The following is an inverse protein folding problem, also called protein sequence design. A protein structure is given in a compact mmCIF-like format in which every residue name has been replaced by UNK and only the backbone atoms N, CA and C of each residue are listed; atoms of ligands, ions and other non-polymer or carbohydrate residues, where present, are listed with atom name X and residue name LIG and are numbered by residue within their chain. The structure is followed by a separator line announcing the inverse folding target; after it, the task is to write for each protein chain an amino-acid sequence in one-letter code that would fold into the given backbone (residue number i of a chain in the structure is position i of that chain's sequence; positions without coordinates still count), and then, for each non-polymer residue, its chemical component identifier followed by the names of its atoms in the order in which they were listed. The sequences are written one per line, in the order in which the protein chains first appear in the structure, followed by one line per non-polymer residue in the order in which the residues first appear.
data_IF_201571022379
#
_entry.id   IF_201571022379
#
_cell.length_a   1.000
_cell.length_b   1.000
_cell.length_c   1.000
_cell.angle_alpha   90.00
_cell.angle_beta   90.00
_cell.angle_gamma   90.00
#
_symmetry.space_group_name_H-M   'P 1'
#
loop_
_entity.id
_entity.type
_entity.pdbx_description
1 polymer ?
#
# COMPACT_ATOMS: atom_id res chain seq x y z
N UNK A 1 -47.62 -25.96 83.32
CA UNK A 1 -47.63 -25.28 82.76
C UNK A 1 -46.56 -25.46 81.86
N UNK A 2 -46.51 -24.66 80.69
CA UNK A 2 -45.44 -24.98 79.46
C UNK A 2 -45.95 -26.18 78.17
N UNK A 3 -47.20 -26.50 78.03
CA UNK A 3 -47.11 -27.79 76.70
C UNK A 3 -47.22 -26.70 75.84
N UNK A 4 -46.84 -26.14 74.86
CA UNK A 4 -47.41 -24.99 73.56
C UNK A 4 -45.87 -24.16 73.13
N UNK A 5 -45.44 -24.68 72.70
CA UNK A 5 -44.36 -23.78 72.26
C UNK A 5 -43.40 -23.71 70.86
N UNK A 6 -43.83 -25.33 70.21
CA UNK A 6 -43.35 -25.57 68.78
C UNK A 6 -43.97 -25.69 67.54
N UNK A 7 -44.99 -25.46 67.65
CA UNK A 7 -45.56 -25.28 66.49
C UNK A 7 -45.84 -24.32 65.40
N UNK A 8 -45.33 -23.23 65.66
CA UNK A 8 -45.12 -21.61 64.90
C UNK A 8 -43.74 -21.48 64.41
N UNK A 9 -43.37 -22.01 64.42
CA UNK A 9 -41.69 -22.00 63.56
C UNK A 9 -41.73 -22.70 62.60
N UNK A 10 -42.34 -23.55 62.38
CA UNK A 10 -42.03 -24.99 60.74
C UNK A 10 -42.68 -24.53 60.24
N UNK A 11 -44.53 -23.81 60.57
CA UNK A 11 -45.40 -23.13 59.43
C UNK A 11 -44.59 -21.75 58.75
N UNK A 12 -43.74 -21.18 59.42
CA UNK A 12 -43.11 -19.77 58.79
C UNK A 12 -42.13 -19.90 57.50
N UNK A 13 -41.03 -20.95 57.88
CA UNK A 13 -40.56 -21.30 56.85
C UNK A 13 -41.20 -22.05 55.73
N UNK A 14 -42.14 -22.20 55.70
CA UNK A 14 -42.90 -23.18 54.73
C UNK A 14 -43.48 -21.92 53.85
N UNK A 15 -43.85 -20.64 54.34
CA UNK A 15 -43.99 -19.68 53.46
C UNK A 15 -42.83 -18.70 52.77
N UNK A 16 -41.94 -19.18 52.42
CA UNK A 16 -40.70 -18.38 52.36
C UNK A 16 -40.27 -18.91 50.79
N UNK A 17 -40.73 -20.59 50.68
CA UNK A 17 -40.38 -21.15 49.78
C UNK A 17 -41.10 -21.18 48.30
N UNK A 18 -42.07 -20.28 48.88
CA UNK A 18 -43.69 -19.59 47.69
C UNK A 18 -43.65 -18.55 47.01
N UNK A 19 -42.55 -17.75 47.38
CA UNK A 19 -42.07 -16.70 46.43
C UNK A 19 -42.03 -16.86 44.85
N UNK A 20 -42.54 -16.72 43.84
CA UNK A 20 -42.25 -16.89 42.90
C UNK A 20 -41.03 -16.20 42.35
N UNK A 21 -39.88 -16.57 42.35
CA UNK A 21 -38.66 -16.56 41.43
C UNK A 21 -39.09 -16.07 39.91
N UNK A 22 -38.62 -14.28 40.31
CA UNK A 22 -38.72 -13.81 39.36
C UNK A 22 -38.23 -14.11 38.79
N UNK A 23 -38.55 -14.33 36.76
CA UNK A 23 -37.86 -14.99 36.31
C UNK A 23 -36.70 -14.27 35.74
N UNK A 24 -35.24 -14.38 35.97
CA UNK A 24 -34.53 -13.77 35.16
C UNK A 24 -34.71 -12.59 34.23
N UNK A 25 -34.52 -12.00 34.71
CA UNK A 25 -34.30 -10.31 33.88
C UNK A 25 -33.92 -10.86 32.26
N UNK A 26 -34.37 -10.68 31.01
CA UNK A 26 -33.95 -11.15 29.70
C UNK A 26 -32.77 -10.09 29.31
N UNK A 27 -31.71 -10.70 29.50
CA UNK A 27 -30.78 -10.03 28.86
C UNK A 27 -31.44 -8.54 27.46
N UNK A 28 -30.23 -7.34 27.84
CA UNK A 28 -30.66 -6.02 26.77
C UNK A 28 -30.26 -6.57 25.37
N UNK A 29 -31.03 -6.01 24.77
CA UNK A 29 -30.64 -6.49 23.36
C UNK A 29 -28.74 -6.03 23.22
N UNK A 30 -28.52 -6.94 22.15
CA UNK A 30 -27.21 -6.24 21.91
C UNK A 30 -27.21 -6.58 20.46
N UNK A 31 -26.39 -5.14 19.89
CA UNK A 31 -26.31 -5.45 18.29
C UNK A 31 -24.12 -4.93 18.27
N UNK A 32 -24.08 -5.81 17.09
CA UNK A 32 -22.63 -5.55 16.52
C UNK A 32 -22.71 -5.44 15.11
N UNK A 33 -21.73 -4.50 14.73
CA UNK A 33 -21.90 -4.20 13.20
C UNK A 33 -20.25 -4.13 13.07
N UNK A 34 -19.76 -4.96 11.72
CA UNK A 34 -18.53 -5.06 11.47
C UNK A 34 -18.59 -4.66 10.39
N UNK A 35 -18.16 -3.42 9.48
CA UNK A 35 -17.85 -2.72 8.75
C UNK A 35 -16.47 -2.50 8.21
N UNK A 36 -15.58 -2.49 6.76
CA UNK A 36 -14.56 -2.06 6.19
C UNK A 36 -14.78 -0.44 6.71
N UNK A 37 -13.36 0.30 7.10
CA UNK A 37 -13.41 1.66 6.53
C UNK A 37 -13.09 1.82 5.88
N UNK A 38 -12.65 1.65 4.64
CA UNK A 38 -12.25 1.63 3.33
C UNK A 38 -12.82 0.71 2.43
N UNK A 39 -13.53 1.14 1.25
CA UNK A 39 -14.01 0.44 0.27
C UNK A 39 -13.63 1.04 -1.07
N UNK A 40 -12.80 0.28 -1.85
CA UNK A 40 -13.46 0.51 -3.53
C UNK A 40 -14.10 1.01 -4.48
N UNK A 41 -14.24 1.84 -5.04
CA UNK A 41 -15.28 2.27 -5.83
C UNK A 41 -15.41 0.71 -6.93
N UNK A 42 -16.72 0.15 -7.29
CA UNK A 42 -16.59 -1.24 -8.39
C UNK A 42 -16.53 -2.44 -8.39
N UNK A 43 -15.98 -2.26 -6.59
CA UNK A 43 -15.22 -3.70 -6.41
C UNK A 43 -16.43 -4.60 -5.16
N UNK A 44 -16.14 -5.80 -4.99
CA UNK A 44 -17.01 -6.26 -4.25
C UNK A 44 -16.55 -6.27 -2.88
N UNK A 45 -17.37 -5.82 -1.49
CA UNK A 45 -17.30 -5.11 -0.47
C UNK A 45 -18.22 -5.89 0.53
N UNK A 46 -17.84 -6.84 1.31
CA UNK A 46 -18.18 -7.35 2.54
C UNK A 46 -18.77 -6.76 3.82
N UNK A 47 -20.46 -6.63 4.89
CA UNK A 47 -19.80 -6.55 5.49
C UNK A 47 -20.81 -7.11 6.51
N UNK A 48 -20.81 -7.77 7.75
CA UNK A 48 -21.24 -8.79 9.14
C UNK A 48 -22.03 -7.58 10.08
N UNK A 49 -22.76 -8.13 10.49
CA UNK A 49 -24.02 -7.75 11.67
C UNK A 49 -24.20 -8.78 12.58
N UNK A 50 -24.54 -8.74 13.65
CA UNK A 50 -24.65 -9.57 14.67
C UNK A 50 -25.64 -9.03 15.37
N UNK A 51 -26.97 -9.56 15.85
CA UNK A 51 -28.52 -9.39 17.11
C UNK A 51 -28.43 -10.25 17.83
N UNK A 52 -27.72 -9.81 18.61
CA UNK A 52 -28.25 -10.82 20.39
C UNK A 52 -28.90 -10.65 20.76
N UNK A 53 -30.20 -11.78 21.53
CA UNK A 53 -30.89 -10.89 22.75
C UNK A 53 -32.30 -10.01 22.34
N UNK A 54 -32.60 -10.54 20.87
CA UNK A 54 -34.07 -9.65 20.56
C UNK A 54 -34.99 -10.30 21.49
N UNK A 55 -36.25 -9.82 21.70
CA UNK A 55 -37.22 -10.33 22.36
C UNK A 55 -38.66 -9.76 21.19
N UNK A 56 -38.17 -9.21 20.04
CA UNK A 56 -39.16 -9.03 19.03
C UNK A 56 -38.57 -9.30 17.97
N UNK A 57 -39.37 -9.27 16.52
CA UNK A 57 -39.35 -8.98 15.25
C UNK A 57 -38.97 -7.89 14.99
N UNK A 58 -37.58 -7.20 14.31
CA UNK A 58 -37.20 -5.89 14.10
C UNK A 58 -36.99 -6.10 12.40
N UNK A 59 -37.93 -4.74 12.21
CA UNK A 59 -37.51 -4.60 10.50
C UNK A 59 -36.06 -4.32 10.64
N UNK A 60 -34.66 -4.70 10.06
CA UNK A 60 -33.40 -4.36 9.70
C UNK A 60 -32.92 -3.53 8.64
N UNK A 61 -32.85 -2.36 8.25
CA UNK A 61 -32.18 -1.60 7.05
C UNK A 61 -31.03 -1.68 7.48
N UNK A 62 -29.80 -1.59 5.85
CA UNK A 62 -28.43 -1.36 5.91
C UNK A 62 -28.49 -0.38 4.76
N UNK A 63 -28.15 0.81 4.83
CA UNK A 63 -27.73 1.33 3.85
C UNK A 63 -26.51 1.99 3.89
N UNK A 64 -26.24 2.02 2.83
CA UNK A 64 -24.76 3.07 1.74
C UNK A 64 -24.85 4.47 1.92
N UNK A 65 -24.59 5.17 2.55
CA UNK A 65 -25.31 6.74 2.27
C UNK A 65 -23.95 7.64 1.57
N UNK A 66 -23.60 8.56 0.70
CA UNK A 66 -22.67 8.82 0.21
C UNK A 66 -23.72 10.27 0.11
N UNK A 67 -22.69 11.10 -1.01
CA UNK A 67 -22.69 12.17 -1.12
C UNK A 67 -24.40 12.94 -2.12
N UNK A 68 -24.30 11.82 -3.03
CA UNK A 68 -25.18 11.59 -3.83
C UNK A 68 -26.27 10.85 -3.84
N UNK A 69 -26.46 10.08 -3.25
CA UNK A 69 -26.90 8.75 -3.24
C UNK A 69 -26.92 7.93 -2.34
N UNK A 70 -28.15 7.21 -1.78
CA UNK A 70 -28.35 6.13 -0.94
C UNK A 70 -28.67 4.73 -1.47
N UNK A 71 -27.82 3.86 -1.52
CA UNK A 71 -27.80 2.77 -1.33
C UNK A 71 -28.13 1.72 -0.53
N UNK A 72 -29.53 1.19 -0.78
CA UNK A 72 -30.33 -0.01 0.45
C UNK A 72 -29.21 -0.78 -0.07
N UNK A 73 -28.66 -1.59 1.23
CA UNK A 73 -27.79 -2.73 0.83
C UNK A 73 -28.37 -3.82 1.42
N UNK A 74 -29.16 -4.11 2.17
CA UNK A 74 -30.23 -4.78 3.12
C UNK A 74 -31.86 -4.14 3.15
N UNK A 75 -32.58 -4.92 3.63
CA UNK A 75 -33.87 -4.30 4.08
C UNK A 75 -35.00 -5.83 4.38
N UNK A 76 -34.77 -6.17 4.92
CA UNK A 76 -35.67 -7.35 5.80
C UNK A 76 -35.88 -7.30 7.32
N UNK A 77 -37.06 -8.10 7.57
CA UNK A 77 -37.59 -8.66 8.58
C UNK A 77 -36.63 -9.65 9.49
N UNK A 78 -36.26 -9.60 10.87
CA UNK A 78 -35.57 -10.43 11.59
C UNK A 78 -35.96 -11.06 13.43
N UNK A 79 -36.14 -11.75 13.13
CA UNK A 79 -36.64 -12.60 14.91
C UNK A 79 -35.63 -12.99 15.37
N UNK A 80 -34.95 -13.38 15.33
CA UNK A 80 -33.25 -13.72 16.19
C UNK A 80 -32.52 -14.27 15.11
N UNK A 81 -31.13 -13.90 14.85
CA UNK A 81 -29.71 -14.36 14.42
C UNK A 81 -29.05 -14.78 15.53
N UNK A 82 -28.63 -16.30 15.83
CA UNK A 82 -28.08 -16.65 16.08
C UNK A 82 -26.58 -17.07 15.01
N UNK A 83 -26.85 -16.88 13.85
CA UNK A 83 -25.72 -16.87 13.15
C UNK A 83 -25.26 -15.15 12.53
N UNK A 84 -24.01 -15.57 11.95
CA UNK A 84 -22.87 -14.16 11.58
C UNK A 84 -23.76 -14.02 10.02
N UNK A 85 -24.87 -13.14 10.38
CA UNK A 85 -25.04 -12.37 8.72
C UNK A 85 -23.83 -11.73 8.27
N UNK A 86 -23.50 -11.91 7.12
CA UNK A 86 -22.76 -10.74 6.48
C UNK A 86 -23.17 -10.57 5.02
N UNK A 87 -23.25 -10.12 4.29
CA UNK A 87 -23.78 -9.25 3.64
C UNK A 87 -22.64 -9.23 2.43
N UNK A 88 -22.64 -9.93 0.90
CA UNK A 88 -21.69 -9.00 -0.12
C UNK A 88 -22.11 -8.46 -0.69
N UNK A 89 -21.79 -7.03 -1.49
CA UNK A 89 -22.51 -6.05 -1.75
C UNK A 89 -21.56 -5.41 -2.79
N UNK A 90 -21.53 -5.20 -4.41
CA UNK A 90 -20.88 -4.13 -5.49
C UNK A 90 -20.78 -2.87 -4.46
N UNK A 91 -19.78 -2.27 -4.66
CA UNK A 91 -20.13 -0.87 -4.02
C UNK A 91 -19.79 0.10 -5.48
N UNK A 92 -20.66 1.15 -5.85
CA UNK A 92 -20.46 2.15 -7.07
C UNK A 92 -19.54 2.26 -7.29
N UNK A 93 -19.82 2.55 -8.36
CA UNK A 93 -18.42 3.04 -9.60
C UNK A 93 -18.18 5.18 -9.23
N UNK A 94 -17.24 5.33 -8.33
CA UNK A 94 -17.11 6.64 -7.82
C UNK A 94 -16.29 7.47 -9.12
N UNK A 95 -16.17 8.62 -9.10
CA UNK A 95 -15.60 9.83 -9.92
C UNK A 95 -14.42 10.18 -9.26
N UNK A 96 -14.96 10.42 -7.58
CA UNK A 96 -13.80 10.84 -7.13
C UNK A 96 -13.17 10.13 -5.35
N UNK A 97 -12.63 10.20 -4.36
CA UNK A 97 -12.94 9.60 -3.33
C UNK A 97 -13.95 10.45 -2.46
N UNK A 98 -14.46 10.27 -1.72
CA UNK A 98 -15.59 10.76 -0.77
C UNK A 98 -15.73 9.52 0.51
N UNK A 99 -16.17 10.81 1.69
CA UNK A 99 -16.48 9.61 2.75
C UNK A 99 -18.25 9.51 2.58
N UNK A 100 -18.45 8.37 3.08
CA UNK A 100 -19.95 7.95 3.20
C UNK A 100 -19.83 7.27 4.42
N UNK A 101 -21.25 7.07 4.35
CA UNK A 101 -21.64 6.27 6.15
C UNK A 101 -22.61 4.83 5.85
N UNK A 102 -21.89 4.01 6.57
CA UNK A 102 -22.83 2.79 6.49
C UNK A 102 -23.79 3.31 7.88
N UNK A 103 -24.97 3.26 7.54
CA UNK A 103 -26.59 3.56 8.58
C UNK A 103 -27.28 2.12 8.47
N UNK A 104 -27.51 1.32 9.83
CA UNK A 104 -28.31 0.32 10.16
C UNK A 104 -28.74 1.31 10.85
N UNK A 105 -30.21 0.79 10.30
CA UNK A 105 -31.78 1.11 11.00
C UNK A 105 -32.48 0.08 11.76
N UNK A 106 -32.21 -0.43 12.79
CA UNK A 106 -33.48 -1.08 12.96
C UNK A 106 -35.13 -0.54 13.66
N UNK A 107 -35.93 -1.29 13.44
CA UNK A 107 -37.36 -0.77 13.93
C UNK A 107 -38.43 -2.07 14.08
N UNK A 108 -38.98 -2.05 15.72
CA UNK A 108 -39.40 -3.02 15.82
C UNK A 108 -40.77 -2.52 16.73
N UNK A 109 -41.37 -2.86 17.64
CA UNK A 109 -42.63 -2.35 18.72
C UNK A 109 -42.29 -1.97 19.55
N UNK A 110 -40.66 -1.77 19.91
CA UNK A 110 -40.15 -1.31 21.01
C UNK A 110 -39.13 -1.14 20.91
N UNK A 111 -38.16 -1.61 19.87
CA UNK A 111 -36.71 -1.40 19.68
C UNK A 111 -37.10 -0.79 18.65
N UNK A 112 -35.98 0.74 18.71
CA UNK A 112 -35.69 1.47 17.71
C UNK A 112 -34.70 2.27 17.86
N UNK A 113 -33.71 1.90 17.01
CA UNK A 113 -32.15 2.60 16.84
C UNK A 113 -31.41 2.53 15.82
N UNK A 114 -30.54 3.66 15.27
CA UNK A 114 -29.86 3.61 14.29
C UNK A 114 -28.64 4.13 14.16
N UNK A 115 -27.63 3.59 13.66
CA UNK A 115 -26.48 3.76 14.04
C UNK A 115 -25.07 3.88 12.92
N UNK A 116 -24.55 4.79 12.71
CA UNK A 116 -23.51 5.45 11.47
C UNK A 116 -22.77 4.87 11.71
N UNK A 117 -21.56 4.82 10.80
CA UNK A 117 -19.97 4.49 10.70
C UNK A 117 -19.99 4.73 9.37
N UNK A 118 -18.85 5.56 9.75
CA UNK A 118 -17.63 6.36 8.68
C UNK A 118 -17.10 5.21 7.84
N UNK A 119 -17.07 5.31 6.68
CA UNK A 119 -16.11 4.37 5.70
C UNK A 119 -15.52 5.95 4.39
N UNK A 120 -14.35 5.23 3.99
CA UNK A 120 -13.73 6.22 3.13
C UNK A 120 -13.95 5.11 1.57
N UNK A 121 -14.43 5.65 0.58
CA UNK A 121 -15.07 5.40 -0.40
C UNK A 121 -13.77 5.95 -1.53
N UNK A 122 -12.87 4.82 -2.00
CA UNK A 122 -11.31 4.97 -2.62
C UNK A 122 -12.18 4.53 -4.28
N UNK A 123 -11.09 5.81 -4.96
CA UNK A 123 -11.16 4.90 -6.04
C UNK A 123 -10.50 3.76 -6.41
N UNK A 124 -10.75 2.89 -7.19
CA UNK A 124 -10.17 1.62 -7.84
C UNK A 124 -9.28 2.17 -8.76
N UNK A 125 -7.55 1.83 -7.75
CA UNK A 125 -6.17 2.23 -8.27
C UNK A 125 -5.70 0.96 -8.77
N UNK A 126 -5.49 0.23 -9.94
CA UNK A 126 -4.23 -0.66 -10.39
C UNK A 126 -2.99 -0.07 -10.18
N UNK A 127 -1.95 -1.03 -9.49
CA UNK A 127 -0.69 -0.78 -9.20
C UNK A 127 -0.05 -0.99 -10.93
N UNK A 128 0.74 0.14 -11.52
CA UNK A 128 1.59 -0.01 -12.70
C UNK A 128 2.68 0.42 -12.40
N UNK A 129 3.51 -0.01 -13.07
CA UNK A 129 4.77 -0.05 -13.18
C UNK A 129 5.15 -0.29 -14.88
N UNK A 130 6.50 0.30 -14.77
CA UNK A 130 7.41 0.36 -16.30
C UNK A 130 8.73 -0.27 -15.67
N UNK A 131 9.15 -1.35 -16.84
CA UNK A 131 10.37 -1.64 -16.91
C UNK A 131 11.42 -1.74 -18.25
N UNK A 132 12.32 -1.36 -17.88
CA UNK A 132 13.56 -1.75 -19.47
C UNK A 132 14.06 -2.84 -19.34
N UNK A 133 14.72 -3.23 -20.59
CA UNK A 133 15.73 -4.33 -20.25
C UNK A 133 17.26 -4.14 -20.18
N UNK A 134 17.43 -2.63 -19.86
CA UNK A 134 18.85 -1.68 -19.59
C UNK A 134 18.30 -0.79 -18.74
N UNK A 135 19.49 -0.26 -17.59
CA UNK A 135 18.89 1.03 -16.80
C UNK A 135 19.85 2.22 -17.75
N UNK A 136 20.90 1.37 -18.65
CA UNK A 136 21.44 2.33 -19.37
C UNK A 136 21.81 1.57 -20.74
N UNK A 137 21.52 3.03 -21.82
CA UNK A 137 21.45 2.55 -23.39
C UNK A 137 22.92 3.31 -23.84
N UNK A 138 23.50 2.43 -25.24
CA UNK A 138 24.11 3.67 -25.83
C UNK A 138 23.46 3.83 -27.41
N UNK A 139 24.10 5.10 -27.58
CA UNK A 139 23.92 5.81 -28.79
C UNK A 139 23.50 4.56 -30.17
N UNK A 140 22.03 4.81 -30.73
CA UNK A 140 21.99 3.76 -31.80
C UNK A 140 21.33 2.27 -30.96
N UNK A 141 21.11 2.23 -30.02
CA UNK A 141 20.65 0.68 -29.04
C UNK A 141 19.07 1.09 -29.47
N UNK A 142 18.41 0.51 -29.40
CA UNK A 142 16.70 -0.43 -29.19
C UNK A 142 16.34 -0.07 -27.37
N UNK A 143 15.72 0.51 -27.32
CA UNK A 143 15.31 0.26 -25.87
C UNK A 143 14.11 -0.84 -25.92
N UNK A 144 13.92 -1.23 -25.02
CA UNK A 144 13.01 -2.34 -24.99
C UNK A 144 12.28 -2.68 -23.61
N UNK A 145 10.93 -1.76 -23.62
CA UNK A 145 10.52 -1.54 -22.44
C UNK A 145 8.81 -2.44 -22.20
N UNK A 146 8.67 -2.80 -20.84
CA UNK A 146 7.27 -3.22 -20.37
C UNK A 146 6.58 -2.42 -19.47
N UNK A 147 5.11 -2.38 -19.45
CA UNK A 147 4.35 -2.06 -18.42
C UNK A 147 3.09 -3.10 -17.80
N UNK A 148 3.75 -3.09 -16.67
CA UNK A 148 2.98 -4.19 -16.18
C UNK A 148 1.83 -3.28 -15.47
N UNK A 149 0.92 -3.84 -14.69
CA UNK A 149 -0.70 -3.44 -13.94
C UNK A 149 -1.15 -4.24 -13.51
N UNK A 150 -1.34 -4.65 -12.49
CA UNK A 150 -1.66 -5.15 -11.48
C UNK A 150 -3.13 -4.82 -10.35
N UNK A 151 -3.90 -5.64 -10.13
CA UNK A 151 -5.16 -5.19 -8.53
C UNK A 151 -4.47 -5.26 -7.43
N UNK A 152 -5.58 -4.79 -6.46
CA UNK A 152 -4.88 -4.91 -5.09
C UNK A 152 -4.46 -6.31 -4.57
N UNK A 153 -4.87 -7.24 -4.67
CA UNK A 153 -4.26 -8.69 -5.16
C UNK A 153 -3.47 -9.15 -5.77
N UNK A 154 -1.86 -8.29 -6.38
CA UNK A 154 -1.32 -8.56 -7.40
C UNK A 154 -1.73 -9.09 -8.53
N UNK A 155 -2.92 -9.38 -8.39
CA UNK A 155 -3.48 -10.28 -10.20
C UNK A 155 -3.29 -9.31 -10.98
N UNK A 156 -2.85 -9.86 -12.29
CA UNK A 156 -2.68 -9.15 -13.42
C UNK A 156 -4.31 -8.70 -13.86
N UNK A 157 -4.48 -7.16 -14.47
CA UNK A 157 -5.55 -6.55 -15.01
C UNK A 157 -5.25 -6.12 -16.03
N UNK A 158 -6.06 -5.92 -17.04
CA UNK A 158 -6.05 -5.32 -18.57
C UNK A 158 -6.62 -4.22 -18.20
N UNK A 159 -5.88 -3.02 -18.12
CA UNK A 159 -5.70 -1.67 -18.05
C UNK A 159 -5.66 -0.77 -19.71
N UNK A 160 -6.36 0.03 -19.83
CA UNK A 160 -5.96 0.55 -20.62
C UNK A 160 -5.17 2.13 -20.29
N UNK A 161 -4.17 2.76 -21.34
CA UNK A 161 -3.44 3.91 -21.30
C UNK A 161 -3.63 4.33 -22.45
N UNK A 162 -4.57 5.70 -22.16
CA UNK A 162 -4.88 6.55 -23.68
C UNK A 162 -3.93 7.05 -24.23
N UNK A 163 -2.40 7.31 -23.79
CA UNK A 163 -1.05 7.49 -23.98
C UNK A 163 0.31 6.94 -23.06
N UNK A 164 1.17 6.12 -24.40
CA UNK A 164 2.55 6.23 -23.76
C UNK A 164 3.38 6.97 -24.40
N UNK A 165 4.58 7.29 -23.73
CA UNK A 165 5.58 8.29 -24.88
C UNK A 165 6.54 8.26 -23.92
N UNK A 166 7.91 9.04 -24.63
CA UNK A 166 8.97 8.97 -24.43
C UNK A 166 9.26 10.29 -24.29
N UNK A 167 10.14 11.13 -22.84
CA UNK A 167 10.85 12.25 -22.90
C UNK A 167 12.35 12.03 -23.33
N UNK A 168 12.63 12.59 -23.79
CA UNK A 168 14.53 13.17 -24.10
C UNK A 168 14.73 14.20 -22.31
N UNK A 169 15.95 14.29 -22.26
CA UNK A 169 16.69 14.89 -21.60
C UNK A 169 16.21 16.74 -21.25
N UNK A 170 15.90 17.00 -22.68
CA UNK A 170 15.19 18.93 -22.30
C UNK A 170 13.37 18.68 -22.12
N UNK A 171 13.06 17.51 -21.46
CA UNK A 171 11.71 17.30 -21.89
C UNK A 171 10.73 17.31 -23.00
N UNK A 172 11.57 17.17 -23.83
CA UNK A 172 10.60 16.97 -25.42
C UNK A 172 10.12 15.52 -25.93
N UNK A 173 9.35 15.36 -25.98
CA UNK A 173 8.16 14.05 -26.39
C UNK A 173 9.26 13.54 -28.02
N UNK A 174 9.74 12.08 -27.54
CA UNK A 174 10.28 11.73 -28.83
C UNK A 174 9.96 10.53 -29.39
N UNK A 175 8.89 10.16 -28.28
CA UNK A 175 8.07 8.37 -29.03
C UNK A 175 6.78 8.45 -28.41
N UNK A 176 5.78 8.22 -29.05
CA UNK A 176 4.28 8.23 -28.70
C UNK A 176 3.35 6.83 -29.58
N UNK A 177 2.85 6.34 -28.35
CA UNK A 177 1.82 5.21 -28.29
C UNK A 177 0.32 5.53 -28.09
N UNK A 178 -0.38 5.55 -28.47
CA UNK A 178 -2.11 5.56 -28.58
C UNK A 178 -2.65 4.71 -27.68
N UNK A 179 -3.54 4.52 -26.91
CA UNK A 179 -4.42 3.82 -27.06
C UNK A 179 -3.98 2.09 -26.50
N UNK A 180 -2.88 2.38 -25.47
CA UNK A 180 -2.11 0.92 -25.22
C UNK A 180 -3.27 0.25 -24.43
N UNK A 181 -3.21 -1.19 -24.79
CA UNK A 181 -3.64 -1.90 -23.73
C UNK A 181 -3.16 -3.31 -23.18
N UNK A 182 -2.97 -2.78 -22.01
CA UNK A 182 -2.03 -4.36 -21.95
C UNK A 182 -3.15 -5.60 -21.56
N UNK A 183 -2.37 -6.89 -21.67
CA UNK A 183 -2.79 -8.12 -22.60
C UNK A 183 -2.58 -9.21 -21.14
N UNK A 184 -3.71 -9.08 -20.33
CA UNK A 184 -3.10 -10.03 -19.10
C UNK A 184 -1.97 -9.36 -18.28
N UNK A 185 -2.30 -7.78 -18.45
CA UNK A 185 -1.59 -7.32 -16.83
C UNK A 185 -0.40 -7.36 -17.82
N UNK A 186 0.10 -7.36 -18.94
CA UNK A 186 1.28 -6.70 -19.76
C UNK A 186 1.28 -6.20 -21.39
N UNK A 187 2.15 -5.39 -21.31
CA UNK A 187 2.21 -4.78 -22.80
C UNK A 187 3.59 -4.49 -22.79
N UNK A 188 3.95 -4.59 -24.27
CA UNK A 188 5.47 -4.70 -24.24
C UNK A 188 6.04 -3.66 -25.65
N UNK A 189 6.51 -2.68 -25.52
CA UNK A 189 6.75 -1.96 -26.39
C UNK A 189 8.26 -1.71 -26.74
N UNK A 190 8.40 -0.82 -28.08
CA UNK A 190 10.25 -0.88 -28.03
C UNK A 190 10.23 0.67 -28.51
N UNK A 191 11.95 1.27 -28.56
CA UNK A 191 11.87 2.52 -29.92
C UNK A 191 13.41 2.32 -30.09
N UNK A 192 13.44 2.98 -30.99
CA UNK A 192 14.66 3.09 -31.86
C UNK A 192 15.77 4.02 -31.49
N UNK A 193 16.75 4.41 -30.69
CA UNK A 193 17.73 5.41 -30.57
C UNK A 193 18.35 5.97 -31.83
N UNK A 194 18.51 7.23 -31.88
CA UNK A 194 19.35 7.86 -33.29
C UNK A 194 20.30 7.46 -32.63
N UNK A 195 21.39 7.88 -33.79
CA UNK A 195 22.90 7.22 -33.92
C UNK A 195 23.44 8.60 -33.53
N UNK A 196 22.74 9.49 -32.98
CA UNK A 196 23.42 10.55 -32.49
C UNK A 196 22.45 11.54 -31.85
N UNK A 197 21.97 10.47 -30.47
CA UNK A 197 20.90 11.14 -29.21
C UNK A 197 21.45 12.31 -28.33
N UNK A 198 20.59 12.80 -27.77
CA UNK A 198 21.24 13.80 -26.73
C UNK A 198 21.39 12.85 -25.60
N UNK A 199 22.88 12.62 -25.13
CA UNK A 199 22.97 12.25 -23.90
C UNK A 199 22.36 12.60 -22.44
N UNK A 200 21.98 11.87 -21.93
CA UNK A 200 21.67 12.31 -19.99
C UNK A 200 20.22 11.44 -19.79
N UNK A 201 19.28 11.68 -18.97
CA UNK A 201 18.31 10.99 -18.76
C UNK A 201 17.09 11.42 -19.32
N UNK A 202 16.82 10.12 -20.11
CA UNK A 202 15.11 9.95 -20.93
C UNK A 202 13.99 9.20 -19.78
N UNK A 203 12.96 9.53 -20.15
CA UNK A 203 12.09 8.97 -19.19
C UNK A 203 11.04 7.99 -20.35
N UNK A 204 10.66 7.10 -19.80
CA UNK A 204 9.06 6.58 -20.15
C UNK A 204 8.07 6.63 -19.48
N UNK A 205 6.85 7.40 -19.96
CA UNK A 205 5.73 7.99 -19.26
C UNK A 205 4.55 7.12 -19.81
N UNK A 206 3.73 6.60 -18.80
CA UNK A 206 2.26 6.01 -18.97
C UNK A 206 1.30 6.93 -18.76
N UNK A 207 0.64 7.36 -19.40
CA UNK A 207 -0.56 7.97 -18.96
C UNK A 207 -1.81 7.76 -18.95
N UNK A 208 -2.85 7.50 -17.79
CA UNK A 208 -3.50 6.70 -17.47
C UNK A 208 -4.95 7.94 -17.69
N UNK A 209 -6.01 7.00 -17.23
CA UNK A 209 -7.18 7.85 -17.09
C UNK A 209 -7.30 9.24 -16.02
N UNK A 210 -8.07 10.30 -15.86
CA UNK A 210 -8.12 10.84 -14.40
C UNK A 210 -6.30 11.63 -14.40
N UNK A 211 -5.16 11.63 -15.57
CA UNK A 211 -3.82 12.51 -15.74
C UNK A 211 -3.09 11.72 -14.07
N UNK A 212 -3.86 10.75 -13.58
CA UNK A 212 -2.60 10.12 -12.95
C UNK A 212 -1.64 9.51 -14.27
N UNK A 213 -0.33 9.32 -13.39
CA UNK A 213 1.28 9.26 -14.85
C UNK A 213 2.04 8.03 -14.01
N UNK A 214 2.32 7.31 -14.46
CA UNK A 214 3.48 5.92 -14.47
C UNK A 214 4.97 6.58 -15.40
N UNK A 215 6.00 6.53 -14.30
CA UNK A 215 7.14 6.89 -14.61
C UNK A 215 8.12 6.16 -14.72
N UNK A 216 9.03 5.57 -15.66
CA UNK A 216 10.31 5.23 -15.47
C UNK A 216 11.33 5.79 -16.00
N UNK A 217 12.42 5.66 -15.53
CA UNK A 217 14.07 6.60 -16.06
C UNK A 217 14.89 5.89 -16.44
N UNK A 218 15.53 5.75 -17.69
CA UNK A 218 16.77 5.36 -18.32
C UNK A 218 17.60 6.32 -18.39
N UNK A 219 18.86 5.81 -18.92
CA UNK A 219 20.11 6.57 -19.15
C UNK A 219 20.72 6.48 -20.41
N UNK A 220 20.89 7.73 -21.54
CA UNK A 220 21.52 7.04 -22.88
C UNK A 220 22.59 7.73 -22.75
N UNK A 221 24.03 7.39 -23.13
CA UNK A 221 25.09 7.48 -22.42
C UNK A 221 26.11 6.75 -23.41
N UNK A 222 27.29 7.53 -23.79
CA UNK A 222 28.68 7.02 -24.16
C UNK A 222 29.97 5.79 -22.89
N UNK A 223 29.74 4.82 -22.58
CA UNK A 223 29.80 3.85 -22.00
C UNK A 223 30.52 2.53 -22.65
N UNK A 224 31.97 2.16 -22.32
CA UNK A 224 32.27 1.15 -22.63
C UNK A 224 32.30 -0.11 -21.45
N UNK A 225 31.39 -1.25 -21.74
CA UNK A 225 31.02 -1.99 -20.44
C UNK A 225 32.46 -2.53 -19.74
N UNK A 226 32.48 -2.16 -18.47
CA UNK A 226 33.03 -2.23 -17.48
C UNK A 226 33.66 -4.26 -17.65
N UNK A 227 35.18 -4.38 -17.82
CA UNK A 227 35.09 -5.70 -17.34
C UNK A 227 35.69 -6.16 -16.49
N UNK A 228 35.85 -5.44 -14.93
CA UNK A 228 35.86 -5.74 -13.65
C UNK A 228 34.63 -4.95 -13.02
N UNK A 229 34.28 -5.04 -11.89
CA UNK A 229 34.16 -4.18 -10.46
C UNK A 229 34.88 -4.13 -9.60
N UNK A 230 34.77 -2.92 -9.10
CA UNK A 230 35.11 -2.81 -8.01
C UNK A 230 34.68 -2.14 -6.67
N UNK A 231 34.78 -3.12 -5.76
CA UNK A 231 34.08 -3.21 -4.35
C UNK A 231 34.84 -2.63 -2.85
N UNK A 232 33.94 -1.76 -2.56
CA UNK A 232 34.50 -0.71 -1.69
C UNK A 232 33.80 -0.91 -0.25
N UNK A 233 34.14 -1.38 0.68
CA UNK A 233 33.98 -1.95 2.46
C UNK A 233 34.42 -1.31 3.29
N UNK A 234 33.86 -0.43 3.83
CA UNK A 234 33.86 0.67 4.79
C UNK A 234 32.69 0.28 5.67
N UNK A 235 33.00 0.26 7.58
CA UNK A 235 32.14 0.13 8.37
C UNK A 235 30.88 1.07 8.30
N UNK A 236 29.81 1.23 8.32
CA UNK A 236 27.86 1.67 7.69
C UNK A 236 28.29 2.73 9.27
N UNK A 237 28.98 2.64 10.25
CA UNK A 237 28.88 4.02 11.12
C UNK A 237 30.50 3.68 11.80
N UNK A 238 31.03 5.08 11.83
CA UNK A 238 31.96 6.05 12.51
C UNK A 238 31.32 6.22 13.66
N UNK A 239 32.32 6.09 14.82
CA UNK A 239 32.28 7.19 16.32
C UNK A 239 33.07 8.11 16.29
N UNK A 240 32.68 9.26 17.19
CA UNK A 240 33.81 10.30 17.09
C UNK A 240 34.95 9.66 17.99
N UNK A 241 35.11 8.59 18.73
CA UNK A 241 36.46 8.26 19.34
C UNK A 241 37.00 6.99 18.37
N UNK A 242 36.53 7.14 17.15
CA UNK A 242 37.47 6.30 16.08
C UNK A 242 38.76 6.85 15.59
N UNK A 243 39.68 5.92 16.31
CA UNK A 243 41.23 6.78 15.82
C UNK A 243 41.62 6.19 14.27
N UNK A 244 41.23 4.94 13.96
CA UNK A 244 41.45 4.11 13.12
C UNK A 244 40.13 3.69 11.88
N UNK A 245 40.26 3.84 10.84
CA UNK A 245 38.71 3.37 9.77
C UNK A 245 39.38 2.32 8.88
N UNK A 246 39.08 1.02 9.04
CA UNK A 246 39.06 -0.18 8.46
C UNK A 246 38.68 0.08 6.60
N UNK A 247 39.16 0.01 5.56
CA UNK A 247 38.72 -0.04 4.50
C UNK A 247 39.12 -1.03 3.78
N UNK A 248 38.34 -1.92 3.18
CA UNK A 248 39.03 -2.70 1.90
C UNK A 248 38.44 -2.20 0.60
N UNK A 249 39.09 -2.62 -0.48
CA UNK A 249 38.93 -2.30 -1.56
C UNK A 249 39.44 -3.95 -2.84
N UNK A 250 38.52 -4.30 -3.21
CA UNK A 250 38.36 -5.50 -4.17
C UNK A 250 38.19 -4.82 -5.27
N UNK A 251 38.79 -5.73 -6.12
CA UNK A 251 38.53 -5.60 -7.93
C UNK A 251 38.37 -7.27 -7.65
N UNK A 252 36.97 -7.31 -8.92
CA UNK A 252 36.34 -8.02 -9.52
C UNK A 252 36.17 -8.56 -11.03
N UNK A 253 36.99 -9.34 -11.74
CA UNK A 253 36.54 -9.36 -13.17
C UNK A 253 35.13 -10.01 -12.95
N UNK A 254 34.51 -9.88 -14.33
CA UNK A 254 32.77 -10.13 -14.23
C UNK A 254 32.64 -11.14 -14.64
N UNK A 255 33.77 -12.55 -14.75
CA UNK A 255 33.51 -13.63 -14.56
C UNK A 255 34.66 -14.18 -12.93
N UNK A 256 34.21 -13.45 -12.10
CA UNK A 256 34.60 -13.65 -11.15
C UNK A 256 35.92 -13.69 -10.15
N UNK A 257 37.25 -13.57 -11.29
CA UNK A 257 38.45 -13.91 -10.72
C UNK A 257 38.99 -12.47 -10.15
N UNK A 258 39.61 -12.19 -8.98
CA UNK A 258 40.42 -10.85 -9.20
C UNK A 258 41.11 -10.20 -9.86
N UNK A 259 41.30 -8.84 -9.39
CA UNK A 259 42.04 -8.18 -10.58
C UNK A 259 43.31 -7.87 -9.70
N UNK A 260 44.17 -7.71 -10.15
CA UNK A 260 45.37 -7.34 -9.98
C UNK A 260 45.94 -5.51 -10.41
N UNK A 261 46.24 -4.78 -9.84
CA UNK A 261 46.56 -3.38 -10.19
C UNK A 261 46.58 -2.54 -8.81
N UNK A 262 47.04 -1.15 -9.47
CA UNK A 262 47.20 -0.05 -8.81
C UNK A 262 46.30 0.11 -7.83
N UNK A 263 45.81 0.24 -6.61
CA UNK A 263 44.50 1.03 -6.18
C UNK A 263 45.12 2.56 -5.43
N UNK A 264 44.41 3.51 -5.74
CA UNK A 264 43.99 4.60 -5.65
C UNK A 264 43.06 4.90 -4.56
N UNK A 265 43.05 5.18 -3.70
CA UNK A 265 41.91 5.32 -2.55
C UNK A 265 41.60 7.09 -2.21
N UNK A 266 40.82 7.53 -1.89
CA UNK A 266 40.80 9.03 -1.49
C UNK A 266 39.28 9.08 -0.67
N UNK A 267 39.63 9.37 0.95
CA UNK A 267 38.71 9.15 1.80
C UNK A 267 38.73 10.66 2.37
N UNK A 268 37.22 11.34 2.39
CA UNK A 268 36.78 12.73 2.59
C UNK A 268 35.81 12.89 3.62
N UNK A 269 35.99 13.55 4.68
CA UNK A 269 34.90 13.98 5.40
C UNK A 269 34.23 15.32 4.94
N UNK A 270 33.39 15.26 4.50
CA UNK A 270 32.34 17.10 4.09
C UNK A 270 32.73 17.38 5.97
N UNK A 271 32.35 18.64 5.57
CA UNK A 271 31.64 19.90 6.71
C UNK A 271 30.20 20.01 6.40
N UNK A 272 29.68 19.79 7.73
CA UNK A 272 28.11 20.32 7.22
C UNK A 272 27.83 21.74 7.11
N UNK A 273 28.95 22.82 7.19
CA UNK A 273 28.47 24.03 6.77
C UNK A 273 29.49 24.41 5.33
N UNK A 274 29.27 24.86 4.51
CA UNK A 274 30.08 25.64 3.46
C UNK A 274 30.77 26.46 4.15
N UNK A 275 32.19 26.69 4.26
CA UNK A 275 32.84 27.70 4.71
C UNK A 275 33.28 28.94 3.41
N UNK A 276 33.24 28.28 2.42
CA UNK A 276 34.17 28.69 1.47
C UNK A 276 33.82 30.16 0.70
N UNK A 277 34.21 31.24 1.55
CA UNK A 277 33.80 32.62 1.16
C UNK A 277 35.45 32.88 -0.51
N UNK A 278 36.06 31.36 -0.56
CA UNK A 278 36.99 31.73 -1.68
C UNK A 278 37.09 30.37 -2.85
N UNK A 279 36.89 31.10 -4.23
CA UNK A 279 36.13 29.99 -5.65
C UNK A 279 37.63 29.04 -5.51
N UNK A 280 37.12 27.77 -5.44
CA UNK A 280 38.16 27.22 -6.04
C UNK A 280 38.47 26.04 -4.74
N UNK A 281 38.32 25.94 -3.08
CA UNK A 281 38.65 25.52 -2.09
C UNK A 281 37.67 24.40 -2.00
N UNK A 282 37.94 22.94 -1.80
CA UNK A 282 36.67 21.60 -1.46
C UNK A 282 36.51 21.55 0.10
N UNK A 283 34.83 22.18 0.46
CA UNK A 283 34.76 21.50 1.11
C UNK A 283 34.51 20.54 2.19
N UNK A 284 35.88 19.57 1.92
CA UNK A 284 36.30 18.74 2.85
C UNK A 284 37.64 18.53 2.99
N UNK A 285 37.79 17.65 4.51
CA UNK A 285 39.31 17.17 4.47
C UNK A 285 39.35 15.92 3.75
N UNK A 286 40.37 15.53 2.91
CA UNK A 286 40.34 14.44 2.41
C UNK A 286 41.97 13.67 2.26
N UNK A 287 41.70 12.60 2.55
CA UNK A 287 43.77 11.56 2.54
C UNK A 287 43.31 10.99 1.52
N UNK A 288 44.74 10.68 0.53
CA UNK A 288 44.82 9.60 -0.38
C UNK A 288 45.86 8.94 -0.15
N UNK A 289 45.19 7.96 0.09
CA UNK A 289 46.40 6.38 0.07
C UNK A 289 46.05 5.49 -1.41
N UNK A 290 47.81 5.13 -1.56
CA UNK A 290 48.45 4.38 -3.06
C UNK A 290 48.55 3.10 -2.44
N UNK A 291 48.30 2.60 -3.24
CA UNK A 291 48.78 0.72 -2.27
C UNK A 291 48.85 -0.17 -4.11
N UNK A 292 49.87 -1.23 -3.91
CA UNK A 292 50.24 -2.42 -4.95
C UNK A 292 49.53 -3.22 -4.52
N UNK A 293 49.14 -4.07 -4.81
CA UNK A 293 48.86 -5.39 -4.81
C UNK A 293 49.83 -6.47 -5.07
N UNK A 294 50.89 -5.86 -4.55
CA UNK A 294 52.43 -6.90 -5.16
C UNK A 294 52.28 -8.31 -4.52
N UNK A 295 52.67 -9.03 -5.71
CA UNK A 295 52.57 -10.62 -5.83
C UNK A 295 53.50 -11.24 -4.71
N UNK A 296 53.13 -12.03 -3.45
CA UNK A 296 54.18 -13.12 -3.22
C UNK A 296 54.02 -13.88 -3.59
#
# INVERSE_FOLDING_TARGET
MAARMWSSALTLCLLISALPGGEPAQPDPQYMMLVPTLIHGGQDAKLCFLLSHLNESISLSVTLELTNQNITLLDKEVTETDEDNCIAFQTPNIETSEVGFFALQADGDTLHFTKRRNVLLKLQQHLAFIQTDKAIYKPGQKVQFRIASLDENFLPVSEHFPVVFIENPQGNRIAQWLDVETHKGIVQESFQLTAEPIQGTYKVIASRNRGQRVEHVFSVEEYVLPKYEVQVKIPPILTIEDQEIQVTVCGKYTYGKPVLGLIKVRVCRKFQQSYTYCPGEEDAVCEELEHADDLA
#
